data_IF_766502786066
#
_entry.id   IF_766502786066
#
_cell.length_a   1.000
_cell.length_b   1.000
_cell.length_c   1.000
_cell.angle_alpha   90.00
_cell.angle_beta   90.00
_cell.angle_gamma   90.00
#
_symmetry.space_group_name_H-M   'P 1'
#
loop_
_entity.id
_entity.type
_entity.pdbx_description
1 polymer ?
#
# COMPACT_ATOMS: atom_id res chain seq x y z
N UNK A 1 -68.08 -38.51 22.43
CA UNK A 1 -67.43 -38.78 21.60
C UNK A 1 -66.01 -37.31 21.87
N UNK A 2 -64.87 -38.35 21.91
CA UNK A 2 -63.65 -36.92 22.12
C UNK A 2 -62.90 -36.50 20.74
N UNK A 3 -62.74 -35.31 20.22
CA UNK A 3 -62.33 -35.12 19.35
C UNK A 3 -60.97 -34.72 19.49
N UNK A 4 -59.82 -35.40 19.43
CA UNK A 4 -58.81 -34.37 19.61
C UNK A 4 -57.80 -33.91 18.62
N UNK A 5 -57.82 -32.58 18.52
CA UNK A 5 -57.31 -31.47 17.32
C UNK A 5 -55.88 -31.83 17.87
N UNK A 6 -55.22 -32.21 16.80
CA UNK A 6 -53.70 -31.96 16.72
C UNK A 6 -53.02 -31.01 16.06
N UNK A 7 -52.63 -30.10 16.88
CA UNK A 7 -51.54 -29.12 16.49
C UNK A 7 -50.39 -29.36 16.19
N UNK A 8 -50.47 -29.34 14.92
CA UNK A 8 -48.71 -29.23 14.27
C UNK A 8 -48.03 -28.20 14.27
N UNK A 9 -46.87 -28.24 15.34
CA UNK A 9 -46.44 -26.56 15.41
C UNK A 9 -45.48 -26.45 14.66
N UNK A 10 -45.03 -25.93 13.90
CA UNK A 10 -44.43 -25.06 12.59
C UNK A 10 -42.75 -24.41 13.22
N UNK A 11 -41.77 -25.42 13.79
CA UNK A 11 -40.58 -24.79 14.05
C UNK A 11 -39.73 -24.21 12.81
N UNK A 12 -40.22 -22.59 12.74
CA UNK A 12 -39.56 -21.64 11.93
C UNK A 12 -37.90 -21.51 12.62
N UNK A 13 -37.27 -22.23 11.62
CA UNK A 13 -35.76 -22.52 11.60
C UNK A 13 -35.17 -21.13 11.05
N UNK A 14 -35.05 -19.65 11.52
CA UNK A 14 -34.51 -18.45 11.64
C UNK A 14 -33.28 -18.63 10.87
N UNK A 15 -32.77 -18.87 9.62
CA UNK A 15 -31.09 -18.59 9.34
C UNK A 15 -31.11 -17.20 9.70
N UNK A 16 -30.10 -16.68 10.24
CA UNK A 16 -29.48 -15.49 10.80
C UNK A 16 -28.39 -15.55 9.58
N UNK A 17 -28.56 -15.23 7.94
CA UNK A 17 -27.06 -15.03 7.45
C UNK A 17 -26.57 -14.06 8.17
N UNK A 18 -25.47 -14.13 8.75
CA UNK A 18 -24.29 -13.38 9.02
C UNK A 18 -23.97 -12.98 7.43
N UNK A 19 -23.79 -11.29 7.22
CA UNK A 19 -23.00 -11.23 5.95
C UNK A 19 -21.21 -10.78 6.72
N UNK A 20 -20.81 -11.59 6.22
CA UNK A 20 -19.02 -11.38 6.38
C UNK A 20 -18.80 -10.14 5.52
N UNK A 21 -18.35 -8.95 5.99
CA UNK A 21 -17.90 -7.82 5.61
C UNK A 21 -16.70 -7.90 5.24
N UNK A 22 -16.50 -8.48 4.27
CA UNK A 22 -14.55 -8.37 3.65
C UNK A 22 -14.39 -6.98 3.62
N UNK A 23 -13.64 -6.60 4.55
CA UNK A 23 -13.12 -4.81 4.12
C UNK A 23 -11.94 -5.06 3.29
N UNK A 24 -12.02 -4.49 2.33
CA UNK A 24 -10.56 -4.38 1.26
C UNK A 24 -9.48 -3.75 2.35
N UNK A 25 -8.55 -4.36 2.02
CA UNK A 25 -6.77 -4.23 2.53
C UNK A 25 -6.23 -2.66 2.22
N UNK A 26 -6.55 -1.82 3.25
CA UNK A 26 -6.36 -0.29 2.70
C UNK A 26 -4.64 -0.34 2.38
N UNK A 27 -4.24 0.51 1.24
CA UNK A 27 -2.94 0.99 1.68
C UNK A 27 -2.44 1.81 2.51
N UNK A 28 -3.16 2.62 3.40
CA UNK A 28 -2.80 3.64 4.24
C UNK A 28 -2.11 2.30 5.38
N UNK A 29 -1.12 3.08 5.97
CA UNK A 29 -0.39 2.68 7.38
C UNK A 29 1.23 2.50 6.74
N UNK A 30 2.08 1.83 7.18
CA UNK A 30 3.30 1.35 7.40
C UNK A 30 4.14 0.76 6.53
N UNK A 31 5.03 0.76 5.73
CA UNK A 31 5.40 -0.35 4.36
C UNK A 31 6.83 -0.02 4.55
N UNK A 32 7.36 -1.22 5.03
CA UNK A 32 9.04 -1.60 4.94
C UNK A 32 9.36 -2.04 3.70
N UNK A 33 10.22 -0.98 3.43
CA UNK A 33 11.00 -1.08 1.70
C UNK A 33 12.15 -2.25 1.90
N UNK A 34 12.21 -3.14 0.87
CA UNK A 34 13.25 -3.92 0.98
C UNK A 34 14.03 -4.10 -0.46
N UNK A 35 15.56 -3.85 -0.64
CA UNK A 35 16.07 -4.06 -1.64
C UNK A 35 15.78 -5.27 -2.09
N UNK A 36 15.19 -5.71 -3.52
CA UNK A 36 14.80 -6.86 -4.00
C UNK A 36 16.10 -7.99 -3.82
N UNK A 37 17.38 -8.08 -4.31
CA UNK A 37 18.30 -8.58 -4.76
C UNK A 37 19.02 -8.87 -3.08
N UNK A 38 18.78 -8.16 -2.39
CA UNK A 38 20.01 -8.37 -1.08
C UNK A 38 18.64 -8.83 0.25
N UNK A 39 17.77 -8.37 0.19
CA UNK A 39 16.82 -8.27 1.43
C UNK A 39 16.90 -7.44 2.34
N UNK A 40 17.91 -6.71 1.94
CA UNK A 40 18.15 -5.19 3.05
C UNK A 40 17.08 -4.63 3.53
N UNK A 41 16.90 -3.84 4.10
CA UNK A 41 15.93 -3.21 4.39
C UNK A 41 16.54 -1.82 4.64
N UNK A 42 15.48 -0.87 3.61
CA UNK A 42 15.90 0.56 3.03
C UNK A 42 15.35 1.78 3.74
N UNK A 43 14.04 1.43 3.99
CA UNK A 43 12.79 2.75 4.71
C UNK A 43 12.03 1.94 4.83
N UNK A 44 11.33 2.86 6.03
CA UNK A 44 9.83 2.90 6.54
C UNK A 44 8.70 4.09 5.30
N UNK A 45 7.83 3.57 4.55
CA UNK A 45 7.05 4.64 3.89
C UNK A 45 5.69 4.71 4.74
N UNK A 46 5.46 6.12 5.41
CA UNK A 46 3.95 6.45 5.81
C UNK A 46 3.10 6.64 4.22
N UNK A 47 2.21 5.67 4.39
CA UNK A 47 0.79 5.87 3.36
C UNK A 47 -0.02 6.26 3.91
N UNK A 48 -0.56 7.62 3.26
CA UNK A 48 -2.04 8.38 4.25
C UNK A 48 -2.90 9.07 2.85
N UNK A 49 -4.05 8.98 2.90
CA UNK A 49 -4.86 9.60 1.78
C UNK A 49 -5.13 10.97 2.90
N UNK A 50 -4.22 12.19 1.42
CA UNK A 50 -4.62 13.35 1.35
C UNK A 50 -5.68 13.62 1.51
N UNK A 51 -6.28 15.18 1.04
CA UNK A 51 -7.12 16.12 1.38
C UNK A 51 -7.63 16.26 -0.12
N UNK A 52 -6.95 15.79 -1.20
CA UNK A 52 -7.37 15.56 -2.46
C UNK A 52 -8.11 13.87 -2.96
N UNK A 53 -8.48 13.39 -1.48
CA UNK A 53 -9.22 12.33 -1.66
C UNK A 53 -7.93 11.25 -2.31
N UNK A 54 -6.59 10.97 -2.25
CA UNK A 54 -5.41 10.56 -2.88
C UNK A 54 -4.47 10.06 -2.01
N UNK A 55 -4.04 9.04 -2.27
CA UNK A 55 -2.85 8.26 -1.44
C UNK A 55 -1.21 9.08 -1.76
N UNK A 56 -0.77 9.18 -0.75
CA UNK A 56 0.68 9.63 -0.49
C UNK A 56 1.19 9.18 0.40
N UNK A 57 2.75 8.83 0.24
CA UNK A 57 3.34 8.54 1.04
C UNK A 57 4.98 9.16 1.15
N UNK A 58 5.44 8.55 2.46
CA UNK A 58 6.55 9.94 3.04
C UNK A 58 7.21 8.82 3.62
N UNK A 59 8.90 8.88 3.22
CA UNK A 59 9.90 7.70 3.93
C UNK A 59 9.78 8.51 5.57
N UNK A 60 9.45 7.90 6.10
CA UNK A 60 9.60 8.05 7.88
C UNK A 60 10.52 7.19 8.92
N UNK A 61 11.22 6.69 8.18
CA UNK A 61 12.39 5.81 8.75
C UNK A 61 13.68 5.67 7.95
N UNK A 62 14.71 5.05 7.86
CA UNK A 62 15.58 5.07 7.35
C UNK A 62 16.55 4.03 8.33
N UNK A 63 17.18 2.88 7.61
CA UNK A 63 17.87 2.02 8.11
C UNK A 63 19.09 2.47 7.95
N UNK A 64 20.01 2.13 8.68
CA UNK A 64 21.55 2.23 8.55
C UNK A 64 21.52 1.57 7.26
N UNK A 65 22.67 1.66 6.33
CA UNK A 65 22.59 1.06 4.91
C UNK A 65 24.02 0.56 5.29
N UNK A 66 24.31 -0.99 5.43
CA UNK A 66 25.28 -1.67 5.36
C UNK A 66 26.27 -1.44 4.47
N UNK A 67 26.33 -1.01 3.31
CA UNK A 67 27.31 -0.53 2.63
C UNK A 67 27.70 0.85 2.93
N UNK A 68 27.43 1.74 3.92
CA UNK A 68 27.84 3.27 4.44
C UNK A 68 27.21 4.39 2.99
N UNK A 69 26.69 3.85 2.12
CA UNK A 69 25.94 5.25 1.40
C UNK A 69 24.73 5.72 1.64
N UNK A 70 24.96 6.48 3.03
CA UNK A 70 23.53 7.14 3.69
C UNK A 70 23.23 8.49 2.40
N UNK A 71 22.19 8.47 1.70
CA UNK A 71 21.20 9.67 1.09
C UNK A 71 21.34 10.17 2.18
N UNK A 72 21.26 11.59 2.12
CA UNK A 72 20.86 12.33 3.20
C UNK A 72 19.75 12.93 2.32
N UNK A 73 20.13 13.54 1.68
CA UNK A 73 19.33 14.66 0.11
C UNK A 73 19.11 13.43 -0.66
N UNK A 74 18.03 14.42 -1.48
CA UNK A 74 18.04 14.32 -3.01
C UNK A 74 18.04 15.07 -3.63
N UNK A 75 19.87 14.45 -3.90
CA UNK A 75 20.66 15.64 -5.28
C UNK A 75 20.18 15.18 -6.29
N UNK A 76 19.54 14.67 -7.12
CA UNK A 76 19.47 14.25 -8.19
C UNK A 76 17.92 13.81 -8.66
N UNK A 77 17.27 14.88 -7.44
CA UNK A 77 15.67 14.45 -7.78
C UNK A 77 15.48 16.23 -8.92
N UNK A 78 14.52 16.27 -9.44
CA UNK A 78 14.03 17.22 -9.94
C UNK A 78 13.14 18.16 -8.95
N UNK A 79 13.15 19.14 -9.66
CA UNK A 79 12.17 20.79 -8.55
C UNK A 79 10.17 19.93 -8.59
N UNK A 80 9.77 19.92 -7.21
CA UNK A 80 10.53 20.36 -6.17
C UNK A 80 11.15 19.65 -5.27
N UNK A 81 11.68 18.47 -5.70
CA UNK A 81 12.58 17.36 -4.55
C UNK A 81 13.73 18.00 -4.63
N UNK A 82 14.33 18.62 -5.28
CA UNK A 82 15.51 19.11 -5.45
C UNK A 82 16.17 19.45 -3.96
N UNK A 83 17.45 18.28 -3.72
CA UNK A 83 17.72 18.67 -2.18
C UNK A 83 17.48 18.43 -1.48
N UNK A 84 15.90 18.42 -1.44
CA UNK A 84 14.99 17.62 0.08
C UNK A 84 15.73 16.58 0.68
N UNK A 85 15.91 16.14 2.29
CA UNK A 85 16.00 15.52 2.59
C UNK A 85 15.25 14.70 2.92
N UNK A 86 15.94 13.16 2.47
CA UNK A 86 15.23 12.26 2.22
C UNK A 86 14.13 11.72 3.61
N UNK A 87 14.85 11.75 4.56
CA UNK A 87 13.96 11.68 5.49
C UNK A 87 12.67 12.63 5.55
N UNK A 88 11.28 12.27 5.26
CA UNK A 88 10.35 13.15 5.37
C UNK A 88 10.01 13.63 4.08
N UNK A 89 10.63 12.61 3.13
CA UNK A 89 10.70 13.25 1.31
C UNK A 89 9.21 12.44 1.03
N UNK A 90 8.66 12.47 0.32
CA UNK A 90 7.37 12.34 -0.50
C UNK A 90 7.34 11.33 -1.59
N UNK A 91 7.34 10.47 -1.52
CA UNK A 91 8.02 9.14 -2.50
C UNK A 91 6.98 8.86 -3.52
N UNK A 92 5.80 8.51 -2.91
CA UNK A 92 4.81 8.37 -3.39
C UNK A 92 3.44 9.14 -3.21
N UNK A 93 2.94 9.70 -5.20
CA UNK A 93 1.77 10.68 -4.69
C UNK A 93 0.65 10.58 -5.79
N UNK A 94 -0.19 10.47 -5.26
CA UNK A 94 -1.23 11.15 -6.66
C UNK A 94 -2.05 9.64 -6.56
N UNK A 95 -2.08 8.16 -5.73
CA UNK A 95 -2.50 6.85 -6.09
C UNK A 95 -3.96 7.37 -5.49
N UNK A 96 -5.11 6.54 -6.21
CA UNK A 96 -6.58 6.55 -6.17
C UNK A 96 -6.30 4.87 -6.00
N UNK A 97 -7.77 4.51 -5.55
CA UNK A 97 -8.47 3.34 -6.25
C UNK A 97 -9.09 3.13 -6.92
N UNK A 98 -8.44 1.87 -7.90
CA UNK A 98 -8.94 0.88 -8.97
C UNK A 98 -10.42 0.77 -9.04
N UNK A 99 -11.42 1.37 -9.83
CA UNK A 99 -13.21 1.03 -9.35
C UNK A 99 -12.98 -0.58 -10.24
N UNK A 100 -12.91 -0.96 -10.94
CA UNK A 100 -12.70 -1.53 -11.19
C UNK A 100 -11.75 -3.29 -10.77
N UNK A 101 -10.67 -2.61 -9.80
CA UNK A 101 -10.30 -4.02 -9.01
C UNK A 101 -9.68 -4.05 -7.04
N UNK A 102 -10.47 -4.53 -6.73
CA UNK A 102 -10.25 -4.78 -5.10
C UNK A 102 -8.88 -5.09 -4.57
N UNK A 103 -8.54 -4.03 -3.82
CA UNK A 103 -7.15 -3.92 -3.35
C UNK A 103 -5.84 -3.64 -4.38
N UNK A 104 -6.80 -2.60 -5.86
CA UNK A 104 -5.58 -1.98 -6.70
C UNK A 104 -4.95 -0.64 -6.29
N UNK A 105 -4.74 0.10 -6.60
CA UNK A 105 -4.26 1.64 -6.71
C UNK A 105 -3.86 1.88 -8.30
N UNK A 106 -3.94 2.81 -8.45
CA UNK A 106 -3.20 3.55 -9.68
C UNK A 106 -3.25 5.08 -10.22
N UNK A 107 -3.02 5.68 -11.06
CA UNK A 107 -2.71 6.68 -11.27
C UNK A 107 -1.42 7.48 -10.51
N UNK A 108 -0.77 6.63 -9.62
CA UNK A 108 0.15 6.95 -8.94
C UNK A 108 1.60 7.49 -9.30
N UNK A 109 2.07 8.29 -8.92
CA UNK A 109 3.60 8.48 -8.98
C UNK A 109 4.60 7.89 -8.38
N UNK A 110 5.99 7.45 -8.35
CA UNK A 110 6.95 6.94 -7.81
C UNK A 110 8.18 7.75 -8.32
N UNK A 111 8.35 8.15 -6.81
CA UNK A 111 9.79 9.25 -6.84
C UNK A 111 11.04 7.77 -6.40
N UNK A 112 12.22 7.74 -7.14
CA UNK A 112 13.45 7.00 -7.03
C UNK A 112 14.36 8.31 -6.53
N UNK A 113 14.81 8.02 -5.11
CA UNK A 113 15.31 9.71 -4.62
C UNK A 113 16.86 9.00 -5.07
N UNK A 114 17.72 8.04 -5.09
CA UNK A 114 19.09 7.37 -5.80
C UNK A 114 19.13 8.14 -7.34
N UNK A 115 18.32 7.82 -7.97
CA UNK A 115 18.34 8.32 -9.20
C UNK A 115 17.25 9.95 -9.67
N UNK A 116 16.68 10.08 -9.15
CA UNK A 116 15.95 11.59 -9.07
C UNK A 116 14.70 10.98 -10.02
N UNK A 117 14.31 9.87 -10.42
CA UNK A 117 13.52 9.44 -11.35
C UNK A 117 11.92 9.39 -11.09
N UNK A 118 10.97 9.85 -11.99
CA UNK A 118 9.85 9.86 -11.42
C UNK A 118 9.33 8.88 -12.67
N UNK A 119 8.45 7.83 -12.25
CA UNK A 119 7.78 6.49 -12.89
C UNK A 119 6.14 6.99 -12.65
N UNK A 120 5.54 6.62 -13.65
CA UNK A 120 3.70 6.07 -13.32
C UNK A 120 4.02 4.77 -12.00
N UNK A 121 3.15 5.03 -11.15
CA UNK A 121 3.27 3.76 -10.45
C UNK A 121 1.78 3.44 -10.17
N UNK A 122 1.65 1.99 -10.58
CA UNK A 122 0.50 1.14 -10.00
C UNK A 122 0.66 0.06 -8.53
N UNK A 123 -0.15 0.25 -7.62
CA UNK A 123 -0.14 -0.92 -6.68
C UNK A 123 -1.14 -1.90 -6.66
N UNK A 124 -0.97 -3.07 -5.51
CA UNK A 124 -1.87 -4.02 -5.13
C UNK A 124 -1.28 -4.24 -3.67
N UNK A 125 -2.72 -4.28 -2.55
CA UNK A 125 -2.52 -4.66 -1.79
C UNK A 125 -2.94 -6.14 -1.42
N UNK A 126 -2.05 -6.89 -0.87
CA UNK A 126 -1.95 -8.71 -0.83
C UNK A 126 -1.68 -9.49 0.44
N UNK A 127 -1.85 -10.66 0.42
CA UNK A 127 -1.82 -11.48 1.52
C UNK A 127 -2.42 -10.78 2.84
N UNK A 128 -3.44 -10.99 2.69
CA UNK A 128 -4.55 -10.32 3.83
C UNK A 128 -3.91 -9.18 4.58
N UNK A 129 -3.49 -7.99 3.36
CA UNK A 129 -2.89 -6.49 3.59
C UNK A 129 -1.39 -6.77 4.02
N UNK A 130 -0.84 -7.83 4.14
CA UNK A 130 0.54 -7.64 4.65
C UNK A 130 1.65 -7.49 3.84
N UNK A 131 1.37 -7.30 2.63
CA UNK A 131 2.53 -7.08 1.15
C UNK A 131 1.45 -5.95 0.11
N UNK A 132 2.45 -4.81 -0.16
CA UNK A 132 2.37 -4.10 -1.02
C UNK A 132 3.21 -3.98 -2.32
N UNK A 133 2.50 -4.57 -3.47
CA UNK A 133 3.45 -4.72 -4.47
C UNK A 133 2.93 -3.48 -5.45
N UNK A 134 4.61 -2.70 -5.54
CA UNK A 134 4.13 -1.60 -6.41
C UNK A 134 4.92 -1.60 -7.46
N UNK A 135 4.35 -0.86 -8.81
CA UNK A 135 5.24 -1.33 -9.97
C UNK A 135 5.19 0.33 -10.43
N UNK A 136 6.51 0.40 -10.73
CA UNK A 136 6.66 1.71 -11.23
C UNK A 136 7.05 1.51 -12.97
N UNK A 137 6.68 2.67 -13.72
CA UNK A 137 6.99 2.16 -15.36
C UNK A 137 7.00 3.58 -16.08
N UNK A 138 7.47 3.79 -16.89
CA UNK A 138 7.84 4.75 -18.16
C UNK A 138 6.99 4.73 -19.46
N UNK A 139 6.47 5.10 -19.92
CA UNK A 139 5.40 4.52 -20.66
C UNK A 139 4.57 3.57 -20.86
N UNK A 140 4.72 2.55 -20.93
CA UNK A 140 3.83 1.34 -20.92
C UNK A 140 3.92 0.63 -19.95
N UNK A 141 2.96 0.09 -18.71
CA UNK A 141 3.42 -0.81 -17.79
C UNK A 141 3.81 -2.08 -17.50
N UNK A 142 4.41 -2.34 -18.71
CA UNK A 142 4.34 -4.29 -19.28
C UNK A 142 6.15 -3.85 -18.93
N UNK A 143 6.89 -2.49 -19.47
CA UNK A 143 8.29 -2.36 -19.44
C UNK A 143 8.63 -2.12 -17.81
N UNK A 144 7.94 -2.14 -16.95
CA UNK A 144 8.09 -1.26 -15.72
C UNK A 144 8.57 -2.39 -14.67
N UNK A 145 9.13 -2.35 -13.35
CA UNK A 145 9.52 -2.84 -12.36
C UNK A 145 8.71 -2.93 -11.28
N UNK A 146 8.83 -4.02 -10.94
CA UNK A 146 7.67 -4.36 -9.37
C UNK A 146 8.80 -4.69 -8.23
N UNK A 147 8.39 -3.79 -7.10
CA UNK A 147 8.76 -4.29 -5.86
C UNK A 147 7.86 -4.35 -4.97
N UNK A 148 8.41 -5.39 -3.98
CA UNK A 148 7.51 -5.91 -3.03
C UNK A 148 7.92 -5.19 -1.59
N UNK A 149 6.46 -4.41 -0.79
CA UNK A 149 7.41 -4.12 0.19
C UNK A 149 6.17 -4.60 1.05
N UNK A 150 6.82 -4.73 2.70
CA UNK A 150 5.94 -5.40 4.18
C UNK A 150 6.05 -4.52 4.68
N UNK A 151 4.28 -4.81 4.95
CA UNK A 151 3.15 -3.83 6.41
C UNK A 151 4.73 -4.21 7.54
N UNK A 152 4.48 -3.02 8.17
CA UNK A 152 4.92 -2.87 9.78
C UNK A 152 3.91 -1.70 10.28
N UNK A 153 4.07 -2.56 11.84
CA UNK A 153 3.20 -1.48 12.66
C UNK A 153 3.36 -0.50 13.07
N UNK A 154 4.45 0.47 13.16
CA UNK A 154 5.31 1.35 13.17
C UNK A 154 6.05 2.09 11.79
N UNK A 155 5.99 3.29 12.72
CA UNK A 155 7.77 3.96 11.96
C UNK A 155 8.67 3.69 12.10
N UNK A 156 8.26 3.37 13.51
CA UNK A 156 9.64 2.68 14.50
C UNK A 156 10.13 1.67 14.21
N UNK A 157 11.46 0.33 13.32
CA UNK A 157 11.28 -0.94 13.89
C UNK A 157 11.89 -1.30 15.53
#
# INVERSE_FOLDING_TARGET
MLNRMLIKGIVGCSIACASLTTFAASIEGYWKSIEERTGEQLSIVEIRKGNDGRYHGKIVYRYPNSHGIALTNCTKCPAPYTNKPILGLEILSGFREDPNKPDSYIDGRVLEPTSGRIYKGKAVVSGEGKRLRMRGYMGVSALGRTVVWLRTDSANP
#
